data_IF_976340300880
#
_entry.id   IF_976340300880
#
_cell.length_a   1.000
_cell.length_b   1.000
_cell.length_c   1.000
_cell.angle_alpha   90.00
_cell.angle_beta   90.00
_cell.angle_gamma   90.00
#
_symmetry.space_group_name_H-M   'P 1'
#
loop_
_entity.id
_entity.type
_entity.pdbx_description
1 polymer ?
#
# COMPACT_ATOMS: atom_id res chain seq x y z
N UNK A 1 -13.59 8.94 21.46
CA UNK A 1 -13.03 9.62 20.58
C UNK A 1 -11.33 9.44 21.01
N UNK A 2 -10.64 8.06 20.62
CA UNK A 2 -9.45 7.69 21.13
C UNK A 2 -8.51 6.50 20.25
N UNK A 3 -9.68 6.17 19.42
CA UNK A 3 -8.57 5.29 18.51
C UNK A 3 -7.67 5.55 17.32
N UNK A 4 -7.36 7.03 17.85
CA UNK A 4 -5.82 7.81 16.83
C UNK A 4 -4.79 7.47 17.63
N UNK A 5 -5.32 8.00 19.02
CA UNK A 5 -4.03 8.37 20.11
C UNK A 5 -3.66 6.67 20.58
N UNK A 6 -4.11 5.34 20.03
CA UNK A 6 -3.67 3.85 20.86
C UNK A 6 -2.52 3.53 19.60
N UNK A 7 -2.92 4.47 18.47
CA UNK A 7 -2.06 4.09 17.19
C UNK A 7 -0.66 4.48 17.25
N UNK A 8 -0.64 5.20 18.07
CA UNK A 8 1.16 6.50 18.09
C UNK A 8 2.20 5.78 18.67
N UNK A 9 1.97 4.76 19.59
CA UNK A 9 2.76 3.91 20.09
C UNK A 9 3.40 2.90 19.16
N UNK A 10 2.55 2.21 18.67
CA UNK A 10 2.76 1.07 17.46
C UNK A 10 3.52 1.93 16.16
N UNK A 11 2.53 2.57 15.95
CA UNK A 11 3.74 3.56 14.39
C UNK A 11 4.98 3.55 14.93
N UNK A 12 5.37 4.71 16.24
CA UNK A 12 6.70 4.86 17.03
C UNK A 12 7.57 3.59 16.91
N UNK A 13 7.00 2.40 17.12
CA UNK A 13 8.30 1.53 16.99
C UNK A 13 8.47 0.53 15.70
N UNK A 14 7.81 0.72 15.21
CA UNK A 14 7.93 0.95 13.44
C UNK A 14 8.60 1.53 12.67
N UNK A 15 8.48 2.50 13.10
CA UNK A 15 9.38 3.85 12.47
C UNK A 15 10.76 3.74 13.03
N UNK A 16 10.83 2.94 14.37
CA UNK A 16 12.50 3.07 14.49
C UNK A 16 12.83 1.45 14.48
N UNK A 17 12.63 0.80 13.95
CA UNK A 17 13.15 -0.53 13.41
C UNK A 17 13.44 -0.69 12.06
N UNK A 18 12.71 -0.29 11.26
CA UNK A 18 12.59 -0.93 9.96
C UNK A 18 12.33 0.65 8.75
N UNK A 19 12.43 1.37 8.92
CA UNK A 19 12.37 2.56 8.42
C UNK A 19 13.06 3.12 6.78
N UNK A 20 14.28 2.09 6.51
CA UNK A 20 14.76 1.71 5.13
C UNK A 20 14.25 0.87 4.10
N UNK A 21 13.55 0.10 4.46
CA UNK A 21 13.17 -0.78 4.02
C UNK A 21 11.73 -0.49 3.55
N UNK A 22 10.74 0.45 4.62
CA UNK A 22 9.64 1.31 4.00
C UNK A 22 10.05 2.19 3.33
N UNK A 23 10.88 3.11 3.44
CA UNK A 23 11.28 4.37 2.77
C UNK A 23 11.85 3.88 1.10
N UNK A 24 12.36 2.66 1.11
CA UNK A 24 12.53 1.88 -0.35
C UNK A 24 11.17 1.67 -1.00
N UNK A 25 9.83 0.85 -0.22
CA UNK A 25 8.96 0.17 -0.79
C UNK A 25 8.06 1.58 -0.97
N UNK A 26 8.18 2.48 0.01
CA UNK A 26 7.21 3.58 -0.84
C UNK A 26 8.14 4.49 -1.79
N UNK A 27 9.13 4.60 -2.14
CA UNK A 27 9.90 5.05 -3.09
C UNK A 27 9.67 4.16 -4.31
N UNK A 28 9.65 2.94 -4.23
CA UNK A 28 9.50 1.40 -5.38
C UNK A 28 7.75 2.08 -5.71
N UNK A 29 7.01 2.00 -5.03
CA UNK A 29 5.56 2.40 -5.77
C UNK A 29 5.98 3.68 -5.88
N UNK A 30 5.99 4.63 -5.90
CA UNK A 30 6.50 6.41 -6.22
C UNK A 30 6.53 6.55 -7.43
N UNK A 31 7.46 5.65 -8.07
CA UNK A 31 8.41 5.32 -9.03
C UNK A 31 7.48 4.59 -10.20
N UNK A 32 7.12 3.72 -9.57
CA UNK A 32 5.78 2.79 -10.53
C UNK A 32 4.68 3.74 -11.01
N UNK A 33 3.98 4.44 -9.83
CA UNK A 33 3.29 5.27 -10.45
C UNK A 33 3.42 6.29 -11.49
N UNK A 34 4.88 6.95 -10.95
CA UNK A 34 5.08 7.96 -11.76
C UNK A 34 5.70 7.45 -13.54
N UNK A 35 6.28 6.62 -13.21
CA UNK A 35 6.51 5.61 -14.66
C UNK A 35 5.34 5.79 -15.37
N UNK A 36 4.83 4.78 -14.87
CA UNK A 36 2.98 4.75 -15.51
C UNK A 36 2.16 6.05 -16.33
N UNK A 37 2.31 7.32 -15.38
CA UNK A 37 1.98 8.98 -15.83
C UNK A 37 2.66 8.97 -17.02
N UNK A 38 3.70 8.71 -16.76
CA UNK A 38 5.18 9.23 -17.92
C UNK A 38 4.77 8.42 -18.80
N UNK A 39 4.76 7.57 -18.72
CA UNK A 39 4.38 6.68 -20.01
C UNK A 39 3.29 6.71 -20.87
N UNK A 40 2.06 6.93 -20.26
CA UNK A 40 1.14 7.63 -20.82
C UNK A 40 1.04 9.19 -21.58
N UNK A 41 1.67 10.56 -20.31
CA UNK A 41 2.08 11.60 -21.43
C UNK A 41 2.85 11.58 -22.16
N UNK A 42 3.99 10.81 -22.35
CA UNK A 42 5.17 10.19 -23.51
C UNK A 42 4.17 9.92 -24.66
N UNK A 43 3.56 8.68 -24.42
CA UNK A 43 2.47 8.52 -25.15
C UNK A 43 1.78 9.75 -26.24
N UNK A 44 0.56 9.77 -25.49
CA UNK A 44 -0.05 11.06 -26.09
C UNK A 44 0.63 12.27 -26.67
N UNK A 45 2.04 12.90 -26.37
CA UNK A 45 3.01 13.62 -26.77
C UNK A 45 3.27 12.94 -28.01
N UNK A 46 3.95 12.06 -28.12
CA UNK A 46 4.66 10.59 -29.68
C UNK A 46 3.48 10.39 -30.44
N UNK A 47 2.22 10.46 -30.09
CA UNK A 47 1.02 10.30 -30.75
C UNK A 47 0.38 11.79 -31.72
N UNK A 48 0.53 12.98 -31.03
CA UNK A 48 0.42 14.27 -31.41
C UNK A 48 1.50 14.74 -32.26
N UNK A 49 3.16 14.39 -31.76
CA UNK A 49 3.91 14.89 -32.94
C UNK A 49 4.16 14.13 -34.17
N UNK A 50 3.67 12.68 -33.79
CA UNK A 50 3.73 12.05 -35.27
C UNK A 50 2.62 12.21 -36.64
N UNK A 51 1.53 12.72 -35.67
CA UNK A 51 0.65 13.33 -36.00
C UNK A 51 1.19 15.15 -36.89
N UNK A 52 1.60 15.57 -36.18
CA UNK A 52 2.29 17.01 -36.67
C UNK A 52 3.00 16.86 -37.51
N UNK A 53 3.80 15.96 -38.05
CA UNK A 53 5.23 15.36 -38.39
C UNK A 53 4.87 14.99 -39.75
N UNK A 54 3.50 13.88 -39.80
CA UNK A 54 2.81 13.73 -41.22
C UNK A 54 2.18 14.26 -41.57
N UNK A 55 1.94 15.91 -41.47
CA UNK A 55 1.25 16.90 -42.15
C UNK A 55 2.53 17.08 -43.50
N UNK A 56 3.55 16.98 -43.60
CA UNK A 56 5.00 17.23 -44.41
C UNK A 56 5.68 16.43 -44.98
N UNK A 57 6.15 16.45 -45.82
CA UNK A 57 7.11 15.24 -46.49
C UNK A 57 8.21 15.34 -45.47
N UNK A 58 8.96 16.90 -45.34
CA UNK A 58 9.93 17.23 -44.94
C UNK A 58 10.22 16.65 -43.20
N UNK A 59 9.04 17.14 -43.07
CA UNK A 59 9.05 17.03 -41.28
C UNK A 59 9.06 15.57 -40.55
N UNK A 60 8.16 14.77 -42.10
CA UNK A 60 8.19 13.57 -41.74
C UNK A 60 9.67 12.97 -41.58
N UNK A 61 10.45 13.05 -42.61
CA UNK A 61 12.17 12.83 -42.66
C UNK A 61 12.79 13.08 -41.27
N UNK A 62 12.48 14.10 -41.05
CA UNK A 62 13.99 14.81 -40.14
C UNK A 62 13.00 14.83 -38.60
N UNK A 63 11.52 13.98 -38.47
CA UNK A 63 11.08 13.46 -37.22
C UNK A 63 12.17 12.00 -36.55
N UNK A 64 12.72 12.35 -35.06
CA UNK A 64 13.31 11.42 -34.77
C UNK A 64 12.03 10.46 -33.93
N UNK A 65 11.92 9.16 -34.61
CA UNK A 65 10.80 8.61 -34.21
C UNK A 65 11.60 7.19 -32.63
N UNK A 66 12.87 7.05 -32.53
CA UNK A 66 13.93 6.44 -32.03
C UNK A 66 13.84 6.97 -30.65
N UNK A 67 14.13 7.99 -30.27
CA UNK A 67 14.35 9.02 -29.37
C UNK A 67 13.17 8.71 -28.27
N UNK A 68 12.32 9.14 -28.70
CA UNK A 68 10.20 8.73 -27.69
C UNK A 68 10.41 7.46 -27.34
N UNK A 69 10.83 6.16 -28.70
CA UNK A 69 10.63 4.83 -28.48
C UNK A 69 11.68 4.44 -27.47
N UNK A 70 12.57 5.17 -27.38
CA UNK A 70 14.01 4.29 -26.18
C UNK A 70 13.46 5.19 -25.00
N UNK A 71 12.86 6.14 -24.80
CA UNK A 71 12.10 6.83 -23.30
C UNK A 71 10.91 5.62 -23.14
N UNK A 72 10.26 5.43 -24.06
CA UNK A 72 8.74 4.70 -23.71
C UNK A 72 9.40 3.00 -23.14
N UNK A 73 10.59 2.50 -23.90
CA UNK A 73 11.27 1.61 -23.45
C UNK A 73 11.96 1.31 -21.78
N UNK A 74 12.49 2.66 -21.68
CA UNK A 74 13.09 2.78 -20.39
C UNK A 74 11.74 2.75 -19.62
N UNK A 75 11.44 3.80 -19.41
CA UNK A 75 10.19 3.81 -18.55
C UNK A 75 8.89 2.83 -18.37
N UNK A 76 9.36 2.14 -19.26
CA UNK A 76 8.38 0.14 -19.02
C UNK A 76 9.23 -0.65 -18.21
N UNK A 77 10.49 -0.47 -18.61
CA UNK A 77 11.18 -1.52 -18.28
C UNK A 77 11.66 -0.87 -16.51
N UNK A 78 11.73 0.10 -16.61
CA UNK A 78 11.95 1.32 -15.23
C UNK A 78 10.25 0.52 -13.80
N UNK A 79 9.39 1.00 -14.64
CA UNK A 79 7.57 0.75 -14.16
C UNK A 79 7.94 -0.95 -13.71
N UNK A 80 8.02 -1.45 -14.48
CA UNK A 80 8.26 -3.12 -13.98
C UNK A 80 9.65 -3.35 -13.09
N UNK A 81 10.75 -3.47 -13.20
CA UNK A 81 11.72 -3.22 -12.17
C UNK A 81 11.13 -2.91 -10.72
N UNK A 82 10.41 -1.61 -10.60
CA UNK A 82 10.15 -0.97 -9.63
C UNK A 82 8.72 -2.25 -8.85
N UNK A 83 7.84 -1.91 -9.74
CA UNK A 83 7.08 -2.71 -9.42
C UNK A 83 7.64 -4.25 -8.71
N UNK A 84 8.20 -5.02 -9.51
CA UNK A 84 8.87 -6.48 -8.57
C UNK A 84 9.32 -5.86 -7.69
N UNK A 85 10.85 -5.02 -7.05
CA UNK A 85 11.36 -4.84 -5.99
C UNK A 85 10.00 -4.28 -5.09
N UNK A 86 9.35 -3.32 -5.41
CA UNK A 86 7.66 -3.40 -4.48
C UNK A 86 7.15 -4.59 -4.22
N UNK A 87 7.03 -5.48 -4.61
CA UNK A 87 6.37 -7.15 -4.63
C UNK A 87 7.55 -8.03 -3.72
N UNK A 88 8.22 -7.97 -4.07
CA UNK A 88 9.70 -8.80 -2.97
C UNK A 88 9.82 -7.83 -1.30
N UNK A 89 9.73 -6.59 -1.58
CA UNK A 89 9.69 -6.08 -0.15
C UNK A 89 8.96 -6.54 0.34
N UNK A 90 7.43 -6.32 -0.23
CA UNK A 90 5.98 -6.54 0.78
C UNK A 90 6.12 -8.50 0.90
N UNK A 91 6.71 -9.09 -0.08
CA UNK A 91 6.51 -10.76 0.28
C UNK A 91 7.68 -10.64 1.31
N UNK A 92 8.66 -10.20 1.30
CA UNK A 92 9.89 -10.78 2.29
C UNK A 92 9.40 -10.07 3.50
N UNK A 93 8.23 -8.88 3.35
CA UNK A 93 7.97 -8.61 4.89
C UNK A 93 6.99 -9.85 5.45
N UNK A 94 6.01 -10.38 4.59
CA UNK A 94 4.92 -11.42 4.72
C UNK A 94 5.73 -12.41 5.20
N UNK A 95 6.58 -12.84 5.07
CA UNK A 95 7.54 -13.88 5.32
C UNK A 95 8.23 -13.93 6.43
N UNK A 96 8.64 -13.15 6.73
CA UNK A 96 9.29 -12.96 8.22
C UNK A 96 8.41 -13.06 9.05
N UNK A 97 7.23 -12.16 9.07
CA UNK A 97 5.89 -12.32 10.22
C UNK A 97 5.57 -13.54 10.30
N UNK A 98 5.54 -14.24 9.42
CA UNK A 98 5.11 -16.09 9.06
C UNK A 98 6.30 -16.47 10.17
N UNK A 99 7.62 -16.42 9.73
CA UNK A 99 8.59 -17.30 10.41
C UNK A 99 8.57 -16.78 11.88
N UNK A 100 8.53 -15.15 12.02
CA UNK A 100 8.50 -15.44 13.64
C UNK A 100 7.34 -15.76 14.54
N UNK A 101 6.20 -15.79 13.76
CA UNK A 101 5.04 -16.63 14.60
C UNK A 101 5.12 -17.71 14.36
N UNK A 102 5.45 -18.50 13.76
CA UNK A 102 6.34 -19.71 14.02
C UNK A 102 6.91 -19.98 15.12
N UNK A 103 8.22 -19.09 15.22
CA UNK A 103 9.12 -19.06 16.22
C UNK A 103 8.97 -19.24 17.43
N UNK A 104 8.11 -18.14 17.99
CA UNK A 104 6.83 -17.47 18.83
C UNK A 104 6.54 -18.85 19.56
N UNK A 105 5.78 -19.13 18.86
CA UNK A 105 4.82 -20.57 19.09
C UNK A 105 5.51 -21.45 19.54
N UNK A 106 6.71 -22.08 18.78
CA UNK A 106 7.43 -23.48 19.14
C UNK A 106 7.77 -22.98 20.33
N UNK A 107 8.54 -21.56 20.40
CA UNK A 107 9.62 -21.11 22.11
C UNK A 107 8.70 -21.05 22.75
N UNK A 108 7.04 -20.84 22.97
CA UNK A 108 6.02 -20.32 24.06
C UNK A 108 5.18 -21.60 24.48
N UNK A 109 5.72 -22.91 23.29
CA UNK A 109 4.99 -24.21 24.08
C UNK A 109 6.12 -25.23 24.29
N UNK A 110 7.48 -24.65 24.37
CA UNK A 110 8.63 -24.95 24.97
C UNK A 110 8.71 -25.40 25.89
N UNK A 111 8.41 -24.00 26.68
CA UNK A 111 8.38 -24.03 28.28
C UNK A 111 7.45 -24.66 28.80
N UNK A 112 8.48 -25.57 30.57
CA UNK A 112 7.59 -26.34 31.24
C UNK A 112 6.59 -26.00 32.02
N UNK A 113 6.15 -24.78 32.48
CA UNK A 113 5.07 -24.31 33.18
C UNK A 113 3.83 -23.83 32.10
N UNK A 114 4.27 -23.63 31.21
CA UNK A 114 2.86 -23.13 30.33
C UNK A 114 2.20 -24.44 29.40
N UNK A 115 3.08 -25.51 29.71
CA UNK A 115 2.62 -26.61 29.19
C UNK A 115 0.86 -27.22 29.91
N UNK A 116 1.41 -26.51 31.25
CA UNK A 116 -0.20 -26.73 31.94
C UNK A 116 -1.53 -25.97 31.38
N UNK A 117 -0.88 -24.44 31.11
CA UNK A 117 -2.28 -23.57 31.09
C UNK A 117 -2.28 -23.64 29.66
N UNK A 118 -1.42 -24.27 28.88
CA UNK A 118 -2.10 -24.68 27.73
C UNK A 118 -2.99 -25.95 27.63
N UNK A 119 -3.46 -26.39 28.64
CA UNK A 119 -4.89 -27.35 29.02
C UNK A 119 -5.65 -26.41 29.09
N UNK A 120 -5.71 -25.62 29.33
CA UNK A 120 -7.20 -24.46 30.01
C UNK A 120 -7.57 -23.47 28.93
N UNK A 121 -6.71 -22.88 28.06
CA UNK A 121 -6.73 -21.98 27.36
C UNK A 121 -5.92 -21.24 26.29
N UNK A 122 -5.34 -21.91 25.62
CA UNK A 122 -3.81 -21.73 24.48
C UNK A 122 -4.47 -21.08 23.53
N UNK A 123 -5.64 -21.13 23.21
CA UNK A 123 -5.76 -20.05 21.61
C UNK A 123 -6.20 -18.55 22.17
N UNK A 124 -6.12 -18.09 23.17
CA UNK A 124 -6.54 -16.49 23.16
C UNK A 124 -5.66 -15.97 23.66
N UNK A 125 -4.58 -16.06 24.38
CA UNK A 125 -3.03 -15.13 24.42
C UNK A 125 -3.00 -15.07 23.39
N UNK A 126 -2.42 -16.39 21.90
CA UNK A 126 -1.46 -16.45 21.17
C UNK A 126 -2.51 -16.05 19.78
N UNK A 127 -3.26 -15.72 20.08
CA UNK A 127 -4.06 -15.07 18.78
C UNK A 127 -4.15 -14.24 19.04
N UNK A 128 -3.80 -12.97 20.11
CA UNK A 128 -4.28 -11.82 20.27
C UNK A 128 -3.03 -10.96 20.11
N UNK A 129 -1.88 -11.61 20.49
CA UNK A 129 -0.29 -11.15 19.94
C UNK A 129 0.14 -11.35 18.61
N UNK A 130 -0.69 -12.11 17.92
CA UNK A 130 -0.28 -12.32 16.55
C UNK A 130 -0.84 -11.54 15.47
N UNK A 131 -2.65 -11.50 16.00
CA UNK A 131 -3.45 -10.81 15.16
C UNK A 131 -3.09 -9.34 15.06
N UNK A 132 -2.73 -8.86 16.30
CA UNK A 132 -2.33 -7.08 16.68
C UNK A 132 -0.79 -6.71 15.67
N UNK A 133 -0.05 -7.54 15.42
CA UNK A 133 1.28 -7.60 15.00
C UNK A 133 0.90 -7.79 13.56
N UNK A 134 0.37 -8.37 12.57
CA UNK A 134 -0.21 -8.67 11.55
C UNK A 134 -1.49 -7.95 11.01
N UNK A 135 -1.92 -7.33 11.82
CA UNK A 135 -2.91 -6.38 11.50
C UNK A 135 -2.17 -4.72 11.32
N UNK A 136 -0.97 -4.65 11.93
CA UNK A 136 -0.05 -3.30 11.90
C UNK A 136 0.30 -3.66 10.88
N UNK A 137 1.08 -4.84 10.71
CA UNK A 137 2.08 -4.47 9.23
C UNK A 137 1.03 -4.54 7.57
N UNK A 138 -0.16 -5.26 7.91
CA UNK A 138 -1.54 -5.24 7.39
C UNK A 138 -1.77 -3.72 6.76
N UNK A 139 -1.91 -3.32 7.68
CA UNK A 139 -2.52 -1.33 7.63
C UNK A 139 -1.08 -0.96 7.41
N UNK A 140 -0.07 -1.13 7.47
CA UNK A 140 1.36 -0.36 6.67
C UNK A 140 1.63 -0.13 5.30
N UNK A 141 1.38 -1.79 4.91
CA UNK A 141 1.69 -1.91 3.41
C UNK A 141 0.49 -1.75 2.88
N UNK A 142 -0.65 -1.97 3.11
CA UNK A 142 -1.90 -2.16 2.57
C UNK A 142 -2.16 -0.60 2.77
N UNK A 143 -2.31 0.11 3.19
CA UNK A 143 -2.50 1.61 3.26
C UNK A 143 -1.37 2.55 3.45
N UNK A 144 -0.92 2.79 4.38
CA UNK A 144 0.16 3.92 4.34
C UNK A 144 0.79 4.10 2.63
N UNK A 145 1.68 2.88 2.69
CA UNK A 145 2.53 2.79 1.12
C UNK A 145 1.51 3.03 -0.21
N UNK A 146 0.88 2.67 -0.27
CA UNK A 146 -0.66 2.83 -1.35
C UNK A 146 -0.97 4.53 -1.05
N UNK A 147 -1.01 5.21 0.30
CA UNK A 147 -1.79 6.50 0.26
C UNK A 147 -0.73 8.10 -0.15
N UNK A 148 0.64 7.31 0.49
CA UNK A 148 2.34 8.13 0.29
C UNK A 148 2.32 8.00 -1.18
N UNK A 149 1.99 6.81 -1.65
CA UNK A 149 2.90 6.73 -2.86
C UNK A 149 1.70 7.65 -4.30
N UNK A 150 0.37 7.39 -3.97
CA UNK A 150 -0.56 8.47 -4.57
C UNK A 150 -0.40 9.62 -4.47
N UNK A 151 -0.69 10.13 -3.52
CA UNK A 151 -0.38 11.76 -2.95
C UNK A 151 0.68 12.05 -3.32
N UNK A 152 1.70 11.87 -3.80
CA UNK A 152 3.22 11.71 -3.84
C UNK A 152 2.81 12.08 -5.59
N UNK A 153 2.49 11.17 -6.22
CA UNK A 153 2.43 11.38 -7.52
C UNK A 153 1.31 12.02 -7.79
N UNK A 154 0.61 12.42 -6.94
CA UNK A 154 -0.91 13.66 -7.45
C UNK A 154 0.54 15.19 -7.55
N UNK A 155 0.96 15.21 -6.00
CA UNK A 155 1.61 16.25 -6.06
C UNK A 155 2.55 16.55 -6.91
N UNK A 156 3.74 15.21 -7.37
CA UNK A 156 4.35 15.44 -8.41
C UNK A 156 3.83 15.92 -10.19
N UNK A 157 2.59 15.09 -10.44
CA UNK A 157 1.82 15.49 -11.25
C UNK A 157 1.49 17.34 -11.37
N UNK A 158 1.05 17.93 -10.48
CA UNK A 158 0.19 19.45 -9.66
C UNK A 158 1.53 20.21 -10.27
N UNK A 159 2.99 19.73 -9.81
CA UNK A 159 3.97 20.18 -9.91
C UNK A 159 4.72 20.44 -10.92
N UNK A 160 4.88 19.49 -12.16
CA UNK A 160 5.06 18.71 -13.62
C UNK A 160 3.79 19.99 -14.12
N UNK A 161 2.21 19.60 -14.50
CA UNK A 161 2.14 20.63 -14.76
C UNK A 161 2.07 22.44 -14.19
N UNK A 162 2.21 22.73 -13.30
CA UNK A 162 2.60 24.06 -12.38
C UNK A 162 3.72 24.57 -13.49
N UNK A 163 4.91 23.78 -13.91
CA UNK A 163 5.57 24.39 -14.46
C UNK A 163 4.75 25.22 -15.84
N UNK A 164 4.05 24.34 -16.86
CA UNK A 164 3.05 24.95 -18.20
C UNK A 164 2.51 25.78 -17.30
N UNK A 165 1.52 25.58 -16.76
CA UNK A 165 0.68 26.76 -16.61
C UNK A 165 0.06 26.80 -14.58
N UNK A 166 0.48 27.79 -14.14
CA UNK A 166 0.45 27.13 -12.42
C UNK A 166 -1.27 27.06 -12.20
N UNK A 167 -1.79 27.67 -12.58
CA UNK A 167 -3.87 27.66 -12.40
C UNK A 167 -3.72 25.96 -12.98
N UNK A 168 -3.40 25.43 -14.14
CA UNK A 168 -3.81 23.94 -14.27
C UNK A 168 -3.07 22.99 -13.10
N UNK A 169 -1.76 23.73 -12.88
CA UNK A 169 -1.02 22.42 -11.94
C UNK A 169 -2.37 22.17 -10.08
N UNK A 170 -2.81 23.73 -9.62
CA UNK A 170 -3.55 24.03 -8.81
C UNK A 170 -4.79 23.30 -8.78
N UNK A 171 -5.16 23.36 -9.95
CA UNK A 171 -6.83 22.88 -10.25
C UNK A 171 -6.65 21.38 -10.22
N UNK A 172 -5.68 20.68 -11.59
CA UNK A 172 -5.48 19.53 -11.07
C UNK A 172 -5.08 19.09 -10.16
N UNK A 173 -4.43 19.42 -9.50
CA UNK A 173 -3.68 18.83 -7.99
C UNK A 173 -4.60 18.77 -6.69
N UNK A 174 -5.60 19.92 -6.85
CA UNK A 174 -6.95 19.97 -5.81
C UNK A 174 -7.38 19.26 -6.18
N UNK A 175 -8.00 18.84 -7.63
CA UNK A 175 -8.94 17.59 -7.83
C UNK A 175 -8.02 15.87 -7.39
N UNK A 176 -7.08 15.63 -7.66
CA UNK A 176 -6.38 14.04 -7.91
C UNK A 176 -6.31 14.01 -6.28
N UNK A 177 -6.31 14.97 -5.50
CA UNK A 177 -5.84 14.90 -3.95
C UNK A 177 -7.40 15.09 -3.22
N UNK A 178 -7.95 15.62 -3.24
CA UNK A 178 -9.43 15.34 -3.06
C UNK A 178 -10.23 14.14 -3.42
N UNK A 179 -10.31 13.75 -4.73
CA UNK A 179 -10.99 12.67 -5.49
C UNK A 179 -9.98 11.39 -4.16
N UNK A 180 -8.40 11.38 -4.95
CA UNK A 180 -7.65 10.11 -4.08
C UNK A 180 -7.38 10.06 -2.80
N UNK A 181 -7.59 10.98 -2.33
CA UNK A 181 -7.64 10.98 -0.55
C UNK A 181 -9.24 11.16 0.24
N UNK A 182 -10.36 11.92 -0.30
CA UNK A 182 -11.44 12.07 -0.09
C UNK A 182 -12.48 11.23 -0.27
N UNK A 183 -12.49 10.40 -1.43
CA UNK A 183 -13.26 9.07 -1.53
C UNK A 183 -12.99 8.21 -0.17
N UNK A 184 -11.30 7.15 -0.26
CA UNK A 184 -11.01 6.02 0.65
C UNK A 184 -11.44 6.89 2.01
N UNK A 185 -11.42 8.30 2.29
CA UNK A 185 -11.52 8.79 3.73
C UNK A 185 -12.80 8.20 3.88
N UNK A 186 -14.03 8.61 2.87
CA UNK A 186 -15.15 9.02 3.33
C UNK A 186 -15.59 7.35 2.94
N UNK A 187 -15.60 6.66 1.91
CA UNK A 187 -15.51 5.24 2.49
C UNK A 187 -15.32 4.80 3.96
N UNK A 188 -13.82 4.95 3.87
CA UNK A 188 -13.72 4.29 5.79
C UNK A 188 -14.34 4.64 6.57
N UNK A 189 -14.86 6.26 6.82
CA UNK A 189 -15.80 6.86 7.89
C UNK A 189 -17.23 5.86 7.27
N UNK A 190 -17.89 5.93 6.70
CA UNK A 190 -19.15 5.12 6.49
C UNK A 190 -18.97 3.43 6.78
N UNK A 191 -17.84 2.85 6.45
CA UNK A 191 -17.51 1.78 6.63
C UNK A 191 -17.19 0.95 8.06
N UNK A 192 -17.11 2.12 8.87
CA UNK A 192 -16.59 2.20 10.42
C UNK A 192 -17.86 1.51 11.40
N UNK A 193 -18.61 1.72 11.21
CA UNK A 193 -20.06 1.38 11.64
C UNK A 193 -20.35 -0.04 10.80
N UNK A 194 -20.24 -0.50 9.84
CA UNK A 194 -20.27 -1.86 9.62
C UNK A 194 -19.20 -2.69 10.14
N UNK A 195 -18.22 -2.16 9.51
CA UNK A 195 -17.14 -3.41 10.07
C UNK A 195 -17.20 -3.28 11.84
N UNK A 196 -17.40 -2.47 12.72
CA UNK A 196 -17.53 -2.80 13.83
C UNK A 196 -18.76 -3.80 14.31
N UNK A 197 -19.74 -3.75 13.76
CA UNK A 197 -20.99 -4.74 13.58
C UNK A 197 -20.48 -5.79 13.29
N UNK A 198 -19.39 -6.45 12.24
CA UNK A 198 -19.24 -7.71 11.56
C UNK A 198 -18.51 -7.97 12.41
N UNK A 199 -17.13 -7.18 13.06
CA UNK A 199 -16.54 -7.41 14.16
C UNK A 199 -17.21 -8.23 15.15
N UNK A 200 -17.93 -7.58 16.23
CA UNK A 200 -18.63 -7.74 17.32
C UNK A 200 -19.68 -8.75 16.93
N UNK A 201 -20.42 -9.45 15.90
CA UNK A 201 -21.04 -10.46 15.35
C UNK A 201 -19.65 -11.72 15.02
N UNK A 202 -18.54 -11.78 14.35
CA UNK A 202 -17.81 -12.60 14.75
C UNK A 202 -17.24 -12.94 16.01
N UNK A 203 -17.06 -12.07 16.52
CA UNK A 203 -16.70 -12.60 18.02
C UNK A 203 -17.89 -13.28 18.41
N UNK A 204 -19.15 -13.08 18.21
CA UNK A 204 -19.84 -13.54 19.18
C UNK A 204 -20.02 -15.21 18.25
N UNK A 205 -19.83 -14.76 17.11
CA UNK A 205 -20.15 -16.58 16.46
C UNK A 205 -19.18 -17.38 17.04
N UNK A 206 -18.14 -16.62 16.90
CA UNK A 206 -16.67 -17.31 18.13
C UNK A 206 -17.32 -17.65 19.27
N UNK A 207 -17.49 -17.18 20.02
CA UNK A 207 -17.97 -17.54 21.48
C UNK A 207 -18.71 -18.54 21.40
N UNK A 208 -20.18 -18.64 20.28
CA UNK A 208 -21.24 -19.35 20.35
C UNK A 208 -20.38 -21.14 19.87
N UNK A 209 -19.63 -20.67 18.81
CA UNK A 209 -19.38 -22.04 18.30
C UNK A 209 -18.02 -22.82 19.00
N UNK A 210 -17.10 -22.05 20.14
CA UNK A 210 -16.31 -22.46 21.23
C UNK A 210 -17.79 -23.22 22.29
N UNK A 211 -18.75 -22.24 22.84
CA UNK A 211 -19.56 -22.84 23.82
C UNK A 211 -20.34 -24.38 22.82
N UNK A 212 -20.60 -24.27 22.16
CA UNK A 212 -20.86 -25.64 21.29
C UNK A 212 -20.06 -26.79 21.31
N UNK A 213 -19.00 -26.49 21.12
CA UNK A 213 -18.21 -27.30 21.50
C UNK A 213 -17.19 -28.03 22.80
N UNK A 214 -17.90 -26.69 23.65
CA UNK A 214 -17.40 -26.95 24.75
C UNK A 214 -18.90 -28.24 25.45
N UNK A 215 -19.86 -28.18 24.72
CA UNK A 215 -20.98 -29.03 25.43
C UNK A 215 -22.06 -28.30 26.32
N UNK A 216 -21.77 -26.95 26.35
CA UNK A 216 -22.67 -25.82 27.17
C UNK A 216 -23.33 -25.19 26.71
N UNK A 217 -24.79 -25.49 26.30
CA UNK A 217 -26.00 -25.29 25.63
C UNK A 217 -27.17 -24.58 27.01
#
# INVERSE_FOLDING_TARGET
MSTLAQLRPVAALFLRGNRRNLLFGAALSLTTALAGIALLGLSGWFITATAIAGASIVTALAFDVFMPSAGIRLLAIGRTASRYGERLATHDATLRVLARLRENLFRGWATPDTARDLSMQPSRLLFRLTMDVDALDSLYLRLVVPVLASAGAAVAVAVALAFVQPALGLVVGVVLLAGGLGIPLVAAMRAKGVARRRARALETLRSRAIDLVRGQV
#
